data_IF_922987376556
#
_entry.id   IF_922987376556
#
_cell.length_a   1.000
_cell.length_b   1.000
_cell.length_c   1.000
_cell.angle_alpha   90.00
_cell.angle_beta   90.00
_cell.angle_gamma   90.00
#
_symmetry.space_group_name_H-M   'P 1'
#
loop_
_entity.id
_entity.type
_entity.pdbx_description
1 polymer ?
#
# COMPACT_ATOMS: atom_id res chain seq x y z
N UNK A 1 27.87 -7.13 -3.13
CA UNK A 1 26.67 -6.28 -4.44
C UNK A 1 25.19 -7.07 -3.59
N UNK A 2 25.27 -8.24 -3.03
CA UNK A 2 23.75 -8.91 -3.21
C UNK A 2 23.62 -8.20 -1.47
N UNK A 3 24.33 -8.22 -0.77
CA UNK A 3 23.66 -7.54 0.76
C UNK A 3 23.17 -6.36 -0.03
N UNK A 4 23.98 -5.22 -0.79
CA UNK A 4 23.29 -3.44 -0.46
C UNK A 4 22.02 -3.34 -1.81
N UNK A 5 22.00 -5.19 -2.06
CA UNK A 5 20.35 -5.06 -3.02
C UNK A 5 19.34 -5.20 -1.68
N UNK A 6 19.92 -5.87 -0.96
CA UNK A 6 18.57 -6.84 -0.14
C UNK A 6 18.40 -5.86 1.12
N UNK A 7 19.47 -4.72 1.37
CA UNK A 7 19.29 -3.80 2.33
C UNK A 7 18.33 -2.55 1.45
N UNK A 8 18.37 -2.38 0.46
CA UNK A 8 17.79 -1.27 -0.58
C UNK A 8 16.36 -1.66 -0.73
N UNK A 9 16.18 -3.22 -0.91
CA UNK A 9 14.98 -3.40 -1.45
C UNK A 9 14.32 -3.66 0.04
N UNK A 10 14.72 -3.94 1.19
CA UNK A 10 13.87 -3.87 2.40
C UNK A 10 13.90 -2.03 2.78
N UNK A 11 14.50 -1.43 2.55
CA UNK A 11 14.23 -0.26 2.81
C UNK A 11 12.90 0.61 1.96
N UNK A 12 13.06 0.02 0.76
CA UNK A 12 12.25 0.66 -0.42
C UNK A 12 11.05 0.09 0.03
N UNK A 13 10.41 -1.00 0.60
CA UNK A 13 9.29 -1.62 1.30
C UNK A 13 9.07 -1.23 2.12
N UNK A 14 9.88 -0.96 3.00
CA UNK A 14 9.56 -0.37 4.44
C UNK A 14 9.27 1.08 4.43
N UNK A 15 9.76 1.77 3.34
CA UNK A 15 9.10 3.06 3.42
C UNK A 15 7.56 2.82 2.82
N UNK A 16 7.41 2.29 2.12
CA UNK A 16 5.79 1.87 1.27
C UNK A 16 4.89 2.36 1.87
N UNK A 17 5.36 0.57 2.81
CA UNK A 17 5.04 -0.39 4.10
C UNK A 17 4.36 1.15 5.10
N UNK A 18 5.37 1.98 5.44
CA UNK A 18 5.63 3.00 6.01
C UNK A 18 4.07 4.14 6.26
N UNK A 19 4.30 4.74 4.45
CA UNK A 19 3.54 5.40 3.99
C UNK A 19 1.46 4.73 3.80
N UNK A 20 1.39 3.59 3.90
CA UNK A 20 0.65 2.75 3.49
C UNK A 20 -0.09 2.98 5.07
N UNK A 21 0.72 2.42 6.09
CA UNK A 21 -0.07 2.51 7.77
C UNK A 21 -0.02 4.01 7.99
N UNK A 22 0.43 4.71 7.63
CA UNK A 22 0.27 5.99 8.23
C UNK A 22 -0.95 6.39 7.60
N UNK A 23 -1.39 6.26 6.47
CA UNK A 23 -3.04 6.33 5.61
C UNK A 23 -3.44 5.75 6.54
N UNK A 24 -3.55 4.22 7.16
CA UNK A 24 -4.52 4.14 7.51
C UNK A 24 -4.77 4.54 8.90
N UNK A 25 -3.73 4.36 10.13
CA UNK A 25 -4.15 4.56 11.33
C UNK A 25 -3.90 6.47 11.61
N UNK A 26 -3.13 7.29 10.54
CA UNK A 26 -3.29 8.97 11.37
C UNK A 26 -4.14 9.60 10.63
N UNK A 27 -3.50 9.67 8.64
CA UNK A 27 -3.99 10.57 8.01
C UNK A 27 -5.50 10.28 8.00
N UNK A 28 -6.22 9.03 7.45
CA UNK A 28 -7.56 8.81 7.79
C UNK A 28 -8.35 9.30 8.80
N UNK A 29 -7.50 9.48 9.62
CA UNK A 29 -8.29 9.91 11.17
C UNK A 29 -7.77 11.20 11.47
N UNK A 30 -7.12 11.69 10.89
CA UNK A 30 -6.76 13.43 11.01
C UNK A 30 -8.07 14.00 10.32
N UNK A 31 -8.30 13.39 8.88
CA UNK A 31 -9.50 13.68 7.80
C UNK A 31 -10.67 13.50 8.49
N UNK A 32 -10.93 12.32 9.16
CA UNK A 32 -12.23 12.42 9.47
C UNK A 32 -12.59 13.37 10.98
N UNK A 33 -11.67 14.16 11.52
CA UNK A 33 -12.20 14.89 12.72
C UNK A 33 -12.03 16.53 12.16
N UNK A 34 -11.45 16.75 10.79
CA UNK A 34 -11.96 17.77 10.23
C UNK A 34 -13.44 18.28 10.27
N UNK A 35 -13.94 19.93 10.07
CA UNK A 35 -15.10 20.07 10.11
C UNK A 35 -15.80 19.87 8.54
N UNK A 36 -16.97 19.72 8.52
CA UNK A 36 -17.68 19.59 7.05
C UNK A 36 -17.14 18.23 6.40
N UNK A 37 -16.93 19.44 4.98
CA UNK A 37 -16.08 18.56 3.97
C UNK A 37 -15.03 18.11 3.68
N UNK A 38 -14.26 19.06 4.93
CA UNK A 38 -12.61 19.08 4.63
C UNK A 38 -11.80 17.69 4.51
N UNK A 39 -12.20 16.84 5.33
CA UNK A 39 -12.30 15.53 5.32
C UNK A 39 -12.49 14.97 4.05
N UNK A 40 -13.75 15.03 2.92
CA UNK A 40 -13.32 14.35 1.91
C UNK A 40 -12.79 15.34 0.82
N UNK A 41 -12.57 16.53 0.90
CA UNK A 41 -11.64 17.47 0.08
C UNK A 41 -9.78 16.29 -0.08
N UNK A 42 -9.67 16.46 1.36
CA UNK A 42 -8.60 15.97 1.80
C UNK A 42 -8.15 14.55 0.81
N UNK A 43 -9.42 13.70 1.33
CA UNK A 43 -9.18 12.26 0.90
C UNK A 43 -9.54 12.08 -0.89
N UNK A 44 -9.99 13.17 -1.08
CA UNK A 44 -9.80 13.14 -3.02
C UNK A 44 -8.37 14.26 -3.57
N UNK A 45 -8.21 14.59 -2.63
CA UNK A 45 -6.74 15.10 -2.83
C UNK A 45 -5.60 13.97 -3.18
N UNK A 46 -5.59 13.44 -2.01
CA UNK A 46 -4.61 12.08 -1.58
C UNK A 46 -4.48 11.07 -2.48
N UNK A 47 -5.92 10.86 -2.98
CA UNK A 47 -6.25 10.07 -3.85
C UNK A 47 -5.66 10.25 -5.34
N UNK A 48 -5.78 11.31 -5.07
CA UNK A 48 -4.89 11.75 -6.85
C UNK A 48 -3.22 11.46 -6.64
N UNK A 49 -3.14 12.07 -5.79
CA UNK A 49 -1.29 12.40 -5.49
C UNK A 49 -0.91 10.97 -5.42
N UNK A 50 -1.16 10.15 -3.90
CA UNK A 50 -0.63 8.72 -3.71
C UNK A 50 -1.39 7.52 -5.04
N UNK A 51 -2.21 8.15 -5.84
CA UNK A 51 -2.62 7.14 -6.65
C UNK A 51 -1.88 7.24 -8.26
N UNK A 52 -1.41 8.39 -8.38
CA UNK A 52 -0.11 8.57 -9.29
C UNK A 52 1.30 7.78 -8.67
N UNK A 53 1.41 7.99 -7.57
CA UNK A 53 2.80 7.52 -7.45
C UNK A 53 3.30 6.20 -6.75
N UNK A 54 2.17 5.55 -5.89
CA UNK A 54 1.94 4.61 -5.38
C UNK A 54 2.08 2.96 -6.91
N UNK A 55 1.67 3.09 -7.25
CA UNK A 55 2.07 1.76 -8.54
C UNK A 55 3.53 1.41 -8.64
N UNK A 56 4.22 2.70 -9.08
CA UNK A 56 5.71 2.74 -9.43
C UNK A 56 6.42 2.14 -7.78
N UNK A 57 5.76 2.24 -7.01
CA UNK A 57 6.71 2.03 -6.02
C UNK A 57 6.53 0.47 -5.61
N UNK A 58 5.06 0.14 -6.00
CA UNK A 58 4.65 -1.69 -5.90
C UNK A 58 5.36 -1.94 -7.00
N UNK A 59 5.17 -1.42 -8.33
CA UNK A 59 6.47 -1.98 -9.33
C UNK A 59 7.71 -2.44 -8.61
N UNK A 60 8.24 -1.08 -8.45
CA UNK A 60 9.45 -1.08 -7.79
C UNK A 60 9.84 -2.08 -6.82
N UNK A 61 9.11 -2.27 -5.78
CA UNK A 61 9.55 -3.08 -4.53
C UNK A 61 8.85 -4.62 -5.36
N UNK A 62 8.23 -5.16 -6.11
CA UNK A 62 8.15 -6.31 -7.02
C UNK A 62 9.71 -6.53 -7.68
N UNK A 63 9.73 -5.95 -8.60
CA UNK A 63 10.82 -5.73 -9.36
C UNK A 63 12.59 -6.08 -8.29
N UNK A 64 12.40 -5.15 -7.14
CA UNK A 64 13.45 -5.53 -6.54
C UNK A 64 13.47 -6.58 -5.47
N UNK A 65 12.47 -7.21 -5.60
CA UNK A 65 11.97 -8.98 -4.67
C UNK A 65 12.61 -9.84 -5.38
N UNK A 66 12.28 -9.82 -6.73
CA UNK A 66 12.51 -10.88 -7.93
C UNK A 66 13.88 -10.98 -8.51
N UNK A 67 14.57 -9.84 -8.05
CA UNK A 67 16.01 -9.41 -8.55
C UNK A 67 16.73 -10.32 -7.27
N UNK A 68 16.19 -9.99 -5.82
CA UNK A 68 16.76 -10.67 -4.79
C UNK A 68 16.60 -11.71 -4.92
N UNK A 69 15.24 -12.51 -5.25
CA UNK A 69 14.88 -13.84 -4.97
C UNK A 69 15.66 -14.44 -6.05
N UNK A 70 15.97 -14.22 -6.97
CA UNK A 70 17.18 -14.80 -7.92
C UNK A 70 18.86 -14.74 -8.06
N UNK A 71 18.94 -13.78 -7.43
CA UNK A 71 20.28 -13.10 -7.51
C UNK A 71 20.93 -14.00 -5.79
N UNK A 72 20.10 -14.44 -4.89
CA UNK A 72 19.66 -15.08 -4.21
C UNK A 72 19.60 -16.44 -4.15
N UNK A 73 19.69 -17.43 -4.90
CA UNK A 73 19.02 -18.54 -5.29
C UNK A 73 20.26 -19.81 -4.64
N UNK A 74 19.31 -20.59 -3.95
CA UNK A 74 19.84 -21.39 -3.12
C UNK A 74 20.73 -20.84 -1.78
N UNK A 75 20.26 -20.16 -1.66
CA UNK A 75 20.81 -19.51 -0.21
C UNK A 75 19.49 -19.42 0.79
N UNK A 76 19.93 -20.13 2.11
CA UNK A 76 18.99 -19.79 3.40
C UNK A 76 18.18 -17.96 3.31
N UNK A 77 17.01 -18.44 3.48
CA UNK A 77 16.28 -16.65 2.95
C UNK A 77 15.30 -16.89 1.76
N UNK A 78 15.44 -17.23 0.82
CA UNK A 78 15.21 -16.72 -0.24
C UNK A 78 13.54 -17.23 -0.24
N UNK A 79 13.31 -18.49 0.18
CA UNK A 79 12.21 -18.96 0.55
C UNK A 79 11.18 -17.52 1.00
N UNK A 80 11.15 -16.83 1.68
CA UNK A 80 10.68 -15.89 2.53
C UNK A 80 10.49 -14.73 1.23
N UNK A 81 11.64 -14.16 1.00
CA UNK A 81 11.41 -13.69 0.07
C UNK A 81 10.57 -13.84 -1.52
N UNK A 82 10.69 -15.01 -2.03
CA UNK A 82 9.09 -15.15 -2.20
C UNK A 82 8.38 -15.24 -2.07
N UNK A 83 7.98 -15.77 -1.16
CA UNK A 83 6.57 -15.25 -0.07
C UNK A 83 5.93 -13.77 0.10
N UNK A 84 7.11 -13.20 0.42
CA UNK A 84 7.40 -11.43 0.37
C UNK A 84 6.16 -10.77 -1.05
N UNK A 85 7.25 -11.16 -1.59
CA UNK A 85 6.80 -11.17 -3.29
C UNK A 85 5.20 -11.24 -3.72
N UNK A 86 4.94 -12.74 -3.09
CA UNK A 86 3.47 -12.83 -3.10
C UNK A 86 2.72 -12.43 -2.37
N UNK A 87 2.88 -12.26 -1.42
CA UNK A 87 1.93 -11.16 -0.61
C UNK A 87 1.89 -9.69 -1.29
N UNK A 88 3.20 -9.64 -1.83
CA UNK A 88 3.27 -7.90 -2.53
C UNK A 88 2.16 -7.93 -3.95
N UNK A 89 1.98 -9.21 -4.47
CA UNK A 89 1.52 -9.19 -5.71
C UNK A 89 -0.27 -9.48 -5.33
N UNK A 90 -0.83 -10.00 -4.12
CA UNK A 90 -2.06 -10.29 -3.51
C UNK A 90 -2.56 -8.13 -2.87
N UNK A 91 -1.78 -7.59 -2.32
CA UNK A 91 -1.46 -6.38 -2.09
C UNK A 91 -2.11 -5.50 -3.44
N UNK A 92 -1.42 -5.47 -4.37
CA UNK A 92 -1.76 -5.22 -5.81
C UNK A 92 -3.30 -5.77 -6.50
N UNK A 93 -3.14 -6.68 -6.21
CA UNK A 93 -4.80 -7.21 -6.47
C UNK A 93 -5.57 -7.20 -5.93
N UNK A 94 -5.60 -7.05 -4.41
CA UNK A 94 -6.88 -6.35 -3.66
C UNK A 94 -6.75 -4.76 -3.49
N UNK A 95 -5.79 -4.03 -4.14
CA UNK A 95 -5.82 -2.98 -4.67
C UNK A 95 -6.90 -2.48 -5.89
N UNK A 96 -6.68 -3.21 -7.05
CA UNK A 96 -7.23 -3.15 -7.79
C UNK A 96 -8.48 -3.68 -8.46
N UNK A 97 -8.62 -4.78 -7.70
CA UNK A 97 -9.99 -4.81 -7.40
C UNK A 97 -11.08 -4.28 -6.55
N UNK A 98 -10.11 -4.10 -5.22
CA UNK A 98 -11.73 -3.68 -4.30
C UNK A 98 -11.33 -2.18 -3.97
N UNK A 99 -10.10 -1.22 -4.04
CA UNK A 99 -10.00 -0.15 -3.44
C UNK A 99 -9.58 1.01 -4.82
N UNK A 100 -9.42 0.94 -5.86
CA UNK A 100 -9.27 1.33 -6.98
C UNK A 100 -9.87 1.56 -7.37
N UNK A 101 -11.19 1.23 -7.40
CA UNK A 101 -12.73 1.39 -8.38
C UNK A 101 -13.50 2.26 -7.21
N UNK A 102 -13.44 2.39 -5.16
CA UNK A 102 -13.88 3.27 -5.26
C UNK A 102 -13.12 4.49 -5.17
N UNK A 103 -11.82 4.46 -4.89
CA UNK A 103 -11.01 5.63 -5.46
C UNK A 103 -11.39 6.53 -6.65
N UNK A 104 -11.34 6.43 -7.89
CA UNK A 104 -11.48 6.81 -9.08
C UNK A 104 -13.06 6.93 -8.97
N UNK A 105 -13.73 6.95 -7.95
CA UNK A 105 -15.02 7.53 -8.19
C UNK A 105 -14.97 8.24 -6.82
N UNK A 106 -14.46 8.49 -5.79
CA UNK A 106 -14.20 9.55 -4.61
C UNK A 106 -13.12 10.65 -5.17
N UNK A 107 -12.29 10.22 -6.09
CA UNK A 107 -11.73 11.11 -6.79
C UNK A 107 -12.57 12.37 -7.47
N UNK A 108 -13.45 12.10 -7.93
CA UNK A 108 -14.39 13.03 -8.61
C UNK A 108 -15.67 13.51 -7.86
N UNK A 109 -15.72 13.08 -6.67
CA UNK A 109 -16.60 13.99 -5.39
C UNK A 109 -16.37 15.44 -5.29
N UNK A 110 -17.10 16.18 -5.30
CA UNK A 110 -17.49 17.37 -4.37
C UNK A 110 -18.34 17.48 -3.26
N UNK A 111 -18.90 18.46 -2.84
CA UNK A 111 -20.15 18.14 -1.21
C UNK A 111 -20.89 18.04 -2.32
N UNK A 112 -21.31 18.87 -3.55
CA UNK A 112 -22.55 18.94 -4.11
C UNK A 112 -23.13 17.94 -4.97
N UNK A 113 -21.86 16.95 -5.65
CA UNK A 113 -22.07 15.94 -6.14
C UNK A 113 -22.14 14.28 -5.53
N UNK A 114 -21.58 14.31 -4.60
CA UNK A 114 -21.51 12.65 -3.80
C UNK A 114 -22.52 12.19 -3.73
N UNK A 115 -22.60 11.05 -3.77
CA UNK A 115 -23.51 10.10 -4.01
C UNK A 115 -24.29 10.33 -2.62
N UNK A 116 -25.79 9.57 -2.11
CA UNK A 116 -25.99 9.30 -0.47
C UNK A 116 -24.90 8.91 0.11
N UNK A 117 -24.45 7.47 -0.59
CA UNK A 117 -23.72 6.04 -0.23
C UNK A 117 -22.47 6.56 0.30
N UNK A 118 -21.57 7.76 -0.11
CA UNK A 118 -20.14 8.29 -0.02
C UNK A 118 -19.61 7.63 1.25
N UNK A 119 -20.22 8.02 2.53
CA UNK A 119 -19.37 7.14 3.69
C UNK A 119 -19.50 6.04 3.67
N UNK A 120 -20.41 4.66 3.58
CA UNK A 120 -20.21 3.72 3.47
C UNK A 120 -19.44 2.79 2.58
N UNK A 121 -19.19 3.87 1.44
CA UNK A 121 -18.04 3.26 0.25
C UNK A 121 -16.53 3.74 0.81
N UNK A 122 -16.62 4.78 1.68
CA UNK A 122 -15.32 5.29 2.36
C UNK A 122 -15.16 4.22 3.14
N UNK A 123 -15.90 3.85 4.45
CA UNK A 123 -16.01 2.96 5.50
C UNK A 123 -15.49 1.48 4.93
N UNK A 124 -15.88 0.88 3.94
CA UNK A 124 -15.87 -0.08 2.56
C UNK A 124 -13.96 -0.40 2.41
N UNK A 125 -13.49 1.19 2.01
CA UNK A 125 -12.81 1.30 1.33
C UNK A 125 -11.35 1.31 2.72
N UNK A 126 -11.87 1.86 3.84
CA UNK A 126 -10.77 1.99 4.81
C UNK A 126 -10.84 0.28 5.48
N UNK A 127 -11.85 -0.59 5.59
CA UNK A 127 -11.52 -1.82 5.93
C UNK A 127 -10.84 -2.57 5.69
N UNK A 128 -10.85 -2.59 3.80
CA UNK A 128 -10.32 -3.10 2.74
C UNK A 128 -8.58 -2.95 2.97
N UNK A 129 -8.60 -1.49 3.25
CA UNK A 129 -7.17 -1.04 3.78
C UNK A 129 -6.41 -1.39 4.38
N UNK A 130 -7.14 -1.45 5.71
CA UNK A 130 -6.28 -2.09 6.65
C UNK A 130 -6.36 -3.69 7.04
N UNK A 131 -6.94 -4.27 5.55
CA UNK A 131 -6.82 -5.54 5.66
C UNK A 131 -5.18 -5.92 4.51
N UNK A 132 -4.98 -4.95 3.97
CA UNK A 132 -4.19 -4.99 2.74
C UNK A 132 -2.51 -4.65 3.63
N UNK A 133 -3.07 -3.21 4.57
CA UNK A 133 -1.95 -3.09 5.67
C UNK A 133 -1.42 -4.31 6.52
N UNK A 134 -2.04 -5.49 6.91
CA UNK A 134 -1.62 -6.27 7.62
C UNK A 134 -0.83 -7.02 6.56
N UNK A 135 -1.53 -7.30 5.33
CA UNK A 135 -0.66 -8.17 4.07
C UNK A 135 0.25 -7.75 3.82
N UNK A 136 0.73 -6.76 3.50
CA UNK A 136 2.01 -5.84 3.13
C UNK A 136 2.94 -5.96 4.46
N UNK A 137 2.99 -5.34 5.68
CA UNK A 137 3.59 -5.21 7.39
C UNK A 137 3.91 -6.21 7.13
N UNK A 138 3.08 -7.95 6.78
CA UNK A 138 3.79 -8.87 6.81
C UNK A 138 5.32 -9.46 5.74
N UNK A 139 4.28 -8.86 4.63
CA UNK A 139 5.45 -9.12 3.91
C UNK A 139 6.85 -8.35 4.20
N UNK A 140 6.88 -7.31 4.38
CA UNK A 140 7.87 -6.58 4.84
C UNK A 140 8.41 -7.12 6.33
N UNK A 141 8.19 -7.87 7.13
CA UNK A 141 8.41 -8.61 8.23
C UNK A 141 9.43 -9.91 7.51
N UNK A 142 8.98 -10.81 6.58
CA UNK A 142 9.24 -11.51 5.58
C UNK A 142 10.95 -11.11 5.49
N UNK A 143 10.87 -9.90 4.60
CA UNK A 143 11.49 -9.48 3.87
C UNK A 143 13.27 -9.30 4.82
N UNK A 144 12.75 -8.71 6.01
CA UNK A 144 13.29 -8.47 7.23
C UNK A 144 14.38 -9.36 7.87
N UNK A 145 13.56 -10.32 7.62
CA UNK A 145 13.63 -12.14 8.61
C UNK A 145 14.73 -12.11 7.63
N UNK A 146 14.33 -12.28 6.68
CA UNK A 146 15.13 -13.24 5.26
C UNK A 146 17.05 -12.08 4.77
N UNK A 147 16.86 -10.65 5.11
CA UNK A 147 17.90 -10.35 5.89
C UNK A 147 19.22 -10.55 6.80
N UNK A 148 17.99 -11.18 7.90
CA UNK A 148 18.64 -10.96 9.26
C UNK A 148 19.68 -12.22 9.01
#
# INVERSE_FOLDING_TARGET
MVTALEVVTTVVVGVMVGVEFAVAFVVNRILDALPEDSGQLGRAHGGRMLGAVMPFWYIGSLVLCAVWAVAGWGRPGVGLVVVAAGLLVVSVVMSVLLLVPINNRSKTWTPENRPADWKEQGDRWDRFHHVRVAVIVAAFALLATALA
#
